data_IF_775401372813
#
_entry.id   IF_775401372813
#
_cell.length_a   1.000
_cell.length_b   1.000
_cell.length_c   1.000
_cell.angle_alpha   90.00
_cell.angle_beta   90.00
_cell.angle_gamma   90.00
#
_symmetry.space_group_name_H-M   'P 1'
#
loop_
_entity.id
_entity.type
_entity.pdbx_description
1 polymer ?
#
# COMPACT_ATOMS: atom_id res chain seq x y z
N UNK A 1 -35.51 6.71 -26.58
CA UNK A 1 -34.19 7.23 -27.04
C UNK A 1 -33.74 6.27 -26.93
N UNK A 2 -32.98 5.31 -28.19
CA UNK A 2 -31.97 4.19 -28.28
C UNK A 2 -30.56 4.47 -27.66
N UNK A 3 -30.21 4.90 -26.19
CA UNK A 3 -28.71 4.94 -25.91
C UNK A 3 -27.67 4.15 -26.98
N UNK A 4 -27.14 4.78 -27.72
CA UNK A 4 -25.96 3.99 -28.46
C UNK A 4 -24.59 3.75 -27.69
N UNK A 5 -24.85 2.76 -27.22
CA UNK A 5 -23.54 1.86 -26.44
C UNK A 5 -22.30 2.47 -27.34
N UNK A 6 -21.51 3.23 -27.43
CA UNK A 6 -20.06 3.40 -27.59
C UNK A 6 -19.55 2.02 -27.18
N UNK A 7 -18.43 1.50 -28.23
CA UNK A 7 -17.58 0.25 -27.93
C UNK A 7 -16.24 0.96 -28.14
N UNK A 8 -15.79 0.97 -27.22
CA UNK A 8 -14.02 1.34 -27.63
C UNK A 8 -13.01 0.32 -26.85
N UNK A 9 -12.28 -0.03 -28.07
CA UNK A 9 -11.29 -0.97 -28.61
C UNK A 9 -10.24 -0.34 -27.31
N UNK A 10 -9.84 -1.16 -26.13
CA UNK A 10 -8.42 -1.32 -25.41
C UNK A 10 -7.37 -2.30 -25.96
N UNK A 11 -6.34 -1.88 -26.63
CA UNK A 11 -5.07 -2.73 -27.21
C UNK A 11 -4.01 -3.12 -25.53
N UNK A 12 -3.85 -4.17 -25.16
CA UNK A 12 -3.02 -4.33 -23.74
C UNK A 12 -1.60 -4.61 -24.40
N UNK A 13 -0.44 -3.64 -23.70
CA UNK A 13 -0.70 -3.14 -22.34
C UNK A 13 -1.17 -2.13 -22.74
N UNK A 14 -1.88 -1.81 -21.38
CA UNK A 14 -2.43 -0.17 -21.41
C UNK A 14 -1.20 0.67 -21.07
N UNK A 15 -0.46 -0.08 -19.68
CA UNK A 15 0.84 0.52 -19.46
C UNK A 15 2.06 -0.04 -19.96
N UNK A 16 2.88 0.84 -20.86
CA UNK A 16 4.27 -0.39 -20.98
C UNK A 16 5.15 0.03 -20.05
N UNK A 17 5.78 -1.00 -19.51
CA UNK A 17 6.85 -1.21 -18.65
C UNK A 17 6.89 -2.11 -17.40
N UNK A 18 7.17 -1.34 -15.90
CA UNK A 18 7.09 -2.85 -15.00
C UNK A 18 6.15 -1.89 -13.71
N UNK A 19 4.84 -2.35 -14.11
CA UNK A 19 3.84 -1.81 -13.23
C UNK A 19 3.04 -2.88 -12.89
N UNK A 20 3.83 -3.67 -11.77
CA UNK A 20 2.82 -5.07 -11.50
C UNK A 20 2.10 -4.98 -10.22
N UNK A 21 1.37 -5.64 -9.46
CA UNK A 21 0.32 -5.88 -8.59
C UNK A 21 -0.51 -4.22 -8.81
N UNK A 22 -1.38 -4.22 -9.39
CA UNK A 22 -2.21 -3.34 -9.59
C UNK A 22 -3.01 -3.32 -8.88
N UNK A 23 -3.43 -1.67 -8.17
CA UNK A 23 -4.45 -1.78 -7.14
C UNK A 23 -5.61 -0.54 -7.67
N UNK A 24 -6.53 -0.07 -8.03
CA UNK A 24 -7.31 0.80 -8.38
C UNK A 24 -8.22 1.20 -7.84
N UNK A 25 -9.04 2.53 -7.65
CA UNK A 25 -10.16 3.04 -7.32
C UNK A 25 -11.08 3.78 -8.10
N UNK A 26 -11.89 3.87 -7.77
CA UNK A 26 -12.63 5.63 -8.57
C UNK A 26 -12.15 6.63 -8.16
N UNK A 27 -11.76 7.51 -8.39
CA UNK A 27 -11.53 9.01 -7.75
C UNK A 27 -12.15 9.95 -7.94
N UNK A 28 -13.22 9.65 -6.96
CA UNK A 28 -14.65 10.71 -6.96
C UNK A 28 -14.35 12.07 -7.26
N UNK A 29 -13.45 12.93 -6.30
CA UNK A 29 -13.24 14.47 -6.87
C UNK A 29 -12.55 14.73 -8.35
N UNK A 30 -12.02 13.38 -8.92
CA UNK A 30 -11.19 13.67 -9.91
C UNK A 30 -12.31 12.96 -11.69
N UNK A 31 -13.39 12.24 -10.68
CA UNK A 31 -14.13 11.88 -11.52
C UNK A 31 -13.69 10.51 -12.64
N UNK A 32 -12.25 10.34 -12.19
CA UNK A 32 -11.68 9.61 -12.80
C UNK A 32 -11.07 8.11 -12.27
N UNK A 33 -10.48 6.84 -13.07
CA UNK A 33 -9.89 5.81 -12.19
C UNK A 33 -8.93 6.30 -11.88
N UNK A 34 -7.77 6.08 -10.73
CA UNK A 34 -7.16 5.84 -9.88
C UNK A 34 -6.55 4.64 -10.02
N UNK A 35 -4.81 4.51 -10.26
CA UNK A 35 -4.41 3.27 -10.45
C UNK A 35 -2.49 3.25 -9.79
N UNK A 36 -2.42 2.82 -8.61
CA UNK A 36 -0.93 2.26 -7.72
C UNK A 36 -0.71 1.08 -8.26
N UNK A 37 0.83 0.88 -8.58
CA UNK A 37 1.37 -0.35 -8.90
C UNK A 37 2.88 -0.21 -7.82
N UNK A 38 3.39 -1.54 -7.78
CA UNK A 38 4.26 -1.67 -7.06
C UNK A 38 5.44 -1.46 -7.67
N UNK A 39 6.82 -1.29 -7.00
CA UNK A 39 7.88 -0.50 -7.98
C UNK A 39 9.44 -1.08 -6.90
N UNK A 40 8.96 -2.21 -6.23
CA UNK A 40 9.97 -2.70 -5.30
C UNK A 40 11.15 -1.78 -4.96
N UNK A 41 12.66 -2.08 -5.24
CA UNK A 41 13.69 -0.92 -4.87
C UNK A 41 13.11 0.52 -6.11
N UNK A 42 12.81 0.33 -6.82
CA UNK A 42 12.41 1.63 -7.31
C UNK A 42 12.26 2.95 -6.88
N UNK A 43 12.93 3.80 -7.21
CA UNK A 43 12.41 5.57 -6.49
C UNK A 43 12.74 6.03 -7.46
N UNK A 44 11.19 7.01 -8.16
CA UNK A 44 10.55 7.45 -7.32
C UNK A 44 9.82 5.92 -6.76
N UNK A 45 9.42 5.99 -6.12
CA UNK A 45 8.19 4.38 -5.84
C UNK A 45 6.36 4.84 -6.10
N UNK A 46 5.89 3.82 -6.03
CA UNK A 46 4.27 3.91 -6.14
C UNK A 46 4.13 4.90 -7.07
N UNK A 47 3.79 4.12 -8.27
CA UNK A 47 3.59 5.23 -9.54
C UNK A 47 2.08 5.55 -9.44
N UNK A 48 1.69 6.32 -9.42
CA UNK A 48 -0.21 6.74 -9.00
C UNK A 48 -0.12 6.97 -10.99
N UNK A 49 -1.29 6.52 -11.68
CA UNK A 49 -1.76 6.66 -13.37
C UNK A 49 -3.02 6.83 -12.75
N UNK A 50 -3.83 7.49 -13.78
CA UNK A 50 -5.37 8.17 -13.69
C UNK A 50 -5.27 7.85 -15.12
N UNK A 51 -7.13 7.89 -15.26
CA UNK A 51 -7.61 7.67 -16.10
C UNK A 51 -8.69 7.86 -16.39
N UNK A 52 -9.82 8.19 -17.25
CA UNK A 52 -10.93 8.58 -17.34
C UNK A 52 -11.86 7.36 -18.58
N UNK A 53 -11.02 6.73 -19.09
CA UNK A 53 -11.38 5.31 -19.98
C UNK A 53 -10.85 4.81 -19.96
N UNK A 54 -9.99 4.43 -19.09
CA UNK A 54 -9.35 2.96 -18.73
C UNK A 54 -8.39 2.21 -19.91
N UNK A 55 -8.21 3.07 -21.26
CA UNK A 55 -7.44 2.85 -22.27
C UNK A 55 -6.15 3.66 -22.55
N UNK A 56 -6.43 4.97 -21.78
CA UNK A 56 -5.56 5.99 -21.69
C UNK A 56 -5.01 6.26 -20.60
N UNK A 57 -4.06 5.91 -19.87
CA UNK A 57 -3.44 6.49 -18.37
C UNK A 57 -2.06 7.26 -18.42
N UNK A 58 -2.53 8.25 -17.42
CA UNK A 58 -1.38 9.27 -17.69
C UNK A 58 -0.64 8.74 -15.98
N UNK A 59 0.49 9.45 -15.96
CA UNK A 59 0.93 9.24 -14.80
C UNK A 59 0.75 10.47 -13.58
N UNK A 60 0.47 10.23 -12.59
CA UNK A 60 -0.24 11.49 -11.91
C UNK A 60 0.61 12.11 -11.14
N UNK A 61 1.68 11.01 -10.58
CA UNK A 61 2.94 11.02 -9.82
C UNK A 61 3.09 9.60 -9.06
N UNK A 62 4.41 10.13 -8.16
CA UNK A 62 4.67 8.83 -7.30
C UNK A 62 4.19 9.07 -6.18
N UNK A 63 3.96 8.43 -5.14
CA UNK A 63 3.31 8.47 -3.77
C UNK A 63 4.86 8.47 -2.85
N UNK A 64 5.81 7.62 -3.37
CA UNK A 64 7.16 7.84 -2.78
C UNK A 64 8.17 8.50 -3.41
N UNK A 65 8.28 9.98 -2.66
CA UNK A 65 9.66 10.38 -3.09
C UNK A 65 11.05 10.04 -2.76
N UNK A 66 11.78 10.64 -2.77
CA UNK A 66 13.16 10.35 -2.19
C UNK A 66 13.45 10.12 -0.56
N UNK A 67 12.51 11.69 0.04
CA UNK A 67 12.19 11.49 1.15
C UNK A 67 11.56 10.54 1.78
N UNK A 68 10.77 10.12 1.64
CA UNK A 68 10.13 9.08 1.79
C UNK A 68 10.99 7.95 1.91
N UNK A 69 10.99 7.54 0.76
CA UNK A 69 12.34 6.26 0.53
C UNK A 69 13.01 5.89 1.65
N UNK A 70 13.93 6.85 1.98
CA UNK A 70 14.52 7.18 3.16
C UNK A 70 14.29 6.66 4.27
N UNK A 71 13.58 7.11 4.94
CA UNK A 71 11.78 6.85 5.87
C UNK A 71 11.37 5.39 6.10
N UNK A 72 11.54 4.87 4.66
CA UNK A 72 10.93 3.59 4.45
C UNK A 72 11.88 2.37 4.53
N UNK A 73 13.16 2.97 4.33
CA UNK A 73 14.46 2.24 4.44
C UNK A 73 14.91 1.73 3.22
N UNK A 74 14.11 2.12 1.60
CA UNK A 74 14.20 1.78 0.27
C UNK A 74 15.93 1.51 0.04
N UNK A 75 16.67 1.91 0.36
CA UNK A 75 18.26 2.17 0.46
C UNK A 75 18.54 0.56 0.73
N UNK A 76 18.16 0.32 1.82
CA UNK A 76 18.69 -1.02 2.73
C UNK A 76 17.93 -2.62 2.40
N UNK A 77 16.81 -2.48 1.55
CA UNK A 77 16.34 -3.22 0.68
C UNK A 77 17.27 -4.17 0.08
N UNK A 78 16.95 -5.64 0.54
CA UNK A 78 18.00 -6.67 -0.08
C UNK A 78 17.32 -6.66 -1.90
N UNK A 79 18.18 -7.47 -2.82
CA UNK A 79 17.40 -8.08 -4.21
C UNK A 79 16.19 -8.73 -3.97
N UNK A 80 14.83 -7.83 -4.39
CA UNK A 80 13.42 -8.33 -5.11
C UNK A 80 12.98 -7.60 -3.97
N UNK A 81 13.51 -6.88 -2.91
CA UNK A 81 12.62 -6.52 -1.70
C UNK A 81 11.91 -4.95 -2.22
N UNK A 82 11.91 -4.29 -1.09
CA UNK A 82 11.41 -3.19 -0.71
C UNK A 82 9.77 -2.71 -1.24
N UNK A 83 9.17 -2.02 -2.08
CA UNK A 83 7.70 -1.55 -2.23
C UNK A 83 6.96 -2.63 -2.59
N UNK A 84 6.49 -3.57 -1.93
CA UNK A 84 5.22 -4.32 -2.56
C UNK A 84 4.17 -3.80 -2.82
N UNK A 85 3.39 -5.15 -3.51
CA UNK A 85 1.70 -4.99 -3.20
C UNK A 85 0.81 -3.44 -2.25
N UNK A 86 0.83 -2.45 -3.05
CA UNK A 86 0.13 -1.65 -2.45
C UNK A 86 -1.38 -1.94 -2.62
N UNK A 87 -1.71 -1.29 -1.47
CA UNK A 87 -3.82 -0.81 -1.74
C UNK A 87 -4.69 0.36 -1.53
N UNK A 88 -4.58 1.13 -2.56
CA UNK A 88 -4.90 2.50 -2.52
C UNK A 88 -6.18 2.76 -2.71
N UNK A 89 -6.38 3.67 -1.48
CA UNK A 89 -8.42 3.89 -0.93
C UNK A 89 -8.41 5.08 -0.17
N UNK A 90 -9.79 5.34 -0.93
CA UNK A 90 -10.05 6.62 0.29
C UNK A 90 -11.00 6.62 1.70
N UNK A 91 -10.26 6.79 2.42
CA UNK A 91 -10.31 6.38 3.80
C UNK A 91 -11.05 7.84 4.82
N UNK A 92 -12.03 8.17 5.16
CA UNK A 92 -12.19 9.27 5.85
C UNK A 92 -11.86 10.92 5.11
N UNK A 93 -12.27 10.57 3.84
CA UNK A 93 -12.08 11.77 2.73
C UNK A 93 -10.19 11.83 2.53
N UNK A 94 -9.51 11.00 2.55
CA UNK A 94 -8.14 11.22 2.30
C UNK A 94 -7.79 9.97 1.38
N UNK A 95 -7.11 10.24 0.34
CA UNK A 95 -6.55 8.85 -0.18
C UNK A 95 -5.49 8.74 0.98
N UNK A 96 -5.61 7.03 0.59
CA UNK A 96 -4.31 6.01 1.82
C UNK A 96 -3.84 5.46 0.94
N UNK A 97 -2.42 5.19 0.92
CA UNK A 97 -2.15 3.94 0.56
C UNK A 97 -1.46 2.81 1.85
N UNK A 98 -1.82 1.46 1.61
CA UNK A 98 -1.56 0.74 2.60
C UNK A 98 -0.25 -0.56 1.65
N UNK A 99 0.88 -0.58 2.04
CA UNK A 99 2.15 -1.04 1.31
C UNK A 99 2.93 -1.94 2.46
N UNK A 100 3.21 -2.68 2.03
CA UNK A 100 4.80 -3.52 2.68
C UNK A 100 6.08 -3.01 2.19
N UNK A 101 7.31 -2.71 2.55
CA UNK A 101 8.57 -2.32 2.57
C UNK A 101 9.19 -4.03 2.84
N UNK A 102 8.86 -4.53 2.12
CA UNK A 102 9.77 -6.12 2.41
C UNK A 102 11.33 -6.25 2.05
N UNK A 103 11.98 -7.04 2.90
CA UNK A 103 13.43 -7.48 2.55
C UNK A 103 14.22 -6.67 3.19
N UNK A 104 13.86 -5.47 4.49
CA UNK A 104 14.70 -4.78 4.59
C UNK A 104 15.79 -5.24 5.72
N UNK A 105 17.39 -4.90 4.87
CA UNK A 105 18.83 -6.01 5.96
C UNK A 105 18.85 -4.41 6.65
N UNK A 106 17.89 -4.31 8.18
CA UNK A 106 17.76 -3.70 9.42
C UNK A 106 19.30 -3.46 10.25
N UNK A 107 20.07 -4.85 10.21
CA UNK A 107 21.19 -4.49 10.59
C UNK A 107 21.91 -3.16 9.89
N UNK A 108 21.94 -3.75 8.36
CA UNK A 108 22.95 -2.53 7.35
C UNK A 108 22.54 -0.86 7.43
N UNK A 109 21.20 -1.18 7.92
CA UNK A 109 20.14 0.51 8.03
C UNK A 109 20.96 1.03 9.34
N UNK A 110 21.33 0.06 10.26
CA UNK A 110 21.75 0.50 11.97
C UNK A 110 22.88 0.84 11.99
N UNK A 111 23.76 0.04 10.94
CA UNK A 111 24.98 0.11 11.19
C UNK A 111 25.63 1.86 10.07
N UNK A 112 24.49 2.11 9.11
CA UNK A 112 24.55 3.33 8.60
C UNK A 112 24.42 4.35 9.42
N UNK A 113 23.67 4.33 10.88
CA UNK A 113 23.27 5.07 11.18
C UNK A 113 22.30 5.83 11.08
N UNK A 114 21.01 5.45 10.17
CA UNK A 114 19.92 6.01 9.96
C UNK A 114 18.33 6.17 11.36
N UNK A 115 17.91 6.74 10.80
CA UNK A 115 16.99 7.72 12.03
C UNK A 115 16.53 6.53 12.71
N UNK A 116 16.76 6.01 14.38
CA UNK A 116 16.07 4.96 14.88
C UNK A 116 14.78 4.43 14.70
N UNK A 117 13.92 5.41 14.86
CA UNK A 117 12.28 5.84 14.77
C UNK A 117 11.94 4.47 13.36
N UNK A 118 12.58 5.07 12.43
CA UNK A 118 12.27 4.07 11.18
C UNK A 118 12.98 2.51 11.38
N UNK A 119 14.14 2.07 11.83
CA UNK A 119 14.14 1.32 12.10
C UNK A 119 13.57 0.47 13.04
N UNK A 120 12.64 0.89 13.87
CA UNK A 120 12.24 0.70 15.26
C UNK A 120 10.63 -0.08 14.30
N UNK A 121 10.19 1.35 13.91
CA UNK A 121 8.77 1.23 13.05
C UNK A 121 9.22 0.09 11.98
N UNK A 122 10.00 0.00 11.02
CA UNK A 122 9.73 -1.24 10.11
C UNK A 122 10.06 -2.69 11.03
N UNK A 123 10.79 -2.76 12.44
CA UNK A 123 10.63 -3.92 12.62
C UNK A 123 9.42 -4.45 13.52
N UNK A 124 8.97 -3.07 14.20
CA UNK A 124 7.59 -3.74 14.48
C UNK A 124 6.33 -3.80 14.24
N UNK A 125 6.61 -3.37 12.79
CA UNK A 125 5.37 -3.76 11.72
C UNK A 125 5.46 -4.54 10.87
N UNK A 126 6.94 -5.32 10.64
CA UNK A 126 7.30 -6.26 9.92
C UNK A 126 7.54 -5.52 8.46
N UNK A 127 7.51 -4.39 8.47
CA UNK A 127 7.67 -3.48 7.06
C UNK A 127 6.26 -2.82 6.41
N UNK A 128 5.04 -3.40 7.34
CA UNK A 128 4.16 -2.88 7.08
C UNK A 128 3.43 -1.72 7.19
N UNK A 129 3.19 -0.45 6.58
CA UNK A 129 2.92 0.79 6.74
C UNK A 129 1.80 1.44 5.79
N UNK A 130 0.91 2.54 6.25
CA UNK A 130 0.65 3.90 5.90
C UNK A 130 1.06 5.23 5.54
N UNK A 131 0.75 5.57 4.60
CA UNK A 131 0.99 6.58 3.81
C UNK A 131 -0.50 7.74 3.18
N UNK A 132 -0.65 8.80 3.51
CA UNK A 132 -2.19 9.29 3.33
C UNK A 132 -1.90 10.52 2.51
N UNK A 133 -2.31 11.43 1.61
CA UNK A 133 -2.67 12.59 1.13
C UNK A 133 -4.27 13.13 1.16
N UNK A 134 -4.23 14.70 0.91
CA UNK A 134 -5.32 14.90 1.02
C UNK A 134 -5.81 15.60 -0.74
N UNK A 135 -4.67 15.14 -1.82
CA UNK A 135 -4.60 15.13 -3.04
C UNK A 135 -3.98 14.05 -3.51
N UNK A 136 -4.40 13.37 -4.46
CA UNK A 136 -4.20 11.82 -5.58
C UNK A 136 -2.55 12.34 -5.83
N UNK A 137 -2.32 13.85 -6.58
CA UNK A 137 -1.07 14.23 -6.56
C UNK A 137 0.19 13.95 -5.43
N UNK A 138 -0.76 14.01 -3.94
CA UNK A 138 0.30 14.24 -3.03
C UNK A 138 -0.07 15.87 -2.30
N UNK A 139 1.11 16.61 -1.30
CA UNK A 139 1.97 15.84 -0.97
C UNK A 139 1.90 14.36 -0.13
N UNK A 140 2.72 13.08 0.05
CA UNK A 140 2.10 12.41 0.77
C UNK A 140 2.46 12.15 2.23
N UNK A 141 1.98 11.74 3.36
CA UNK A 141 2.61 11.95 4.49
C UNK A 141 2.55 10.79 5.23
N UNK A 142 3.49 10.04 6.00
CA UNK A 142 4.08 9.02 6.88
C UNK A 142 5.37 8.74 6.52
N UNK A 143 6.19 7.71 7.07
CA UNK A 143 5.19 6.24 7.20
C UNK A 143 4.49 5.76 8.16
N UNK A 144 3.46 5.61 8.45
CA UNK A 144 2.90 5.38 9.58
C UNK A 144 2.79 3.53 9.92
N UNK A 145 4.06 2.90 10.57
CA UNK A 145 4.12 1.78 10.66
C UNK A 145 3.18 1.39 11.42
N UNK A 146 2.66 0.08 10.75
CA UNK A 146 1.52 -0.39 11.54
C UNK A 146 2.04 -1.49 12.56
N UNK A 147 2.35 -1.21 13.69
CA UNK A 147 2.86 -2.09 14.45
C UNK A 147 1.76 -3.77 15.01
N UNK A 148 3.02 -4.41 15.10
CA UNK A 148 1.85 -6.13 15.10
C UNK A 148 1.40 -6.59 13.79
N UNK A 149 1.36 -5.83 12.41
CA UNK A 149 1.17 -6.35 11.39
C UNK A 149 1.92 -7.62 10.68
N UNK A 150 1.07 -8.79 10.81
CA UNK A 150 2.46 -9.80 10.52
C UNK A 150 1.97 -10.03 8.94
N UNK A 151 3.07 -10.23 7.38
CA UNK A 151 3.00 -10.76 6.80
C UNK A 151 3.20 -9.40 5.68
N UNK A 152 2.17 -9.50 4.29
CA UNK A 152 2.57 -8.72 3.30
C UNK A 152 1.18 -8.33 2.58
N UNK A 153 1.40 -7.72 1.53
CA UNK A 153 0.16 -7.54 0.60
C UNK A 153 -1.05 -6.84 1.40
N UNK A 154 -1.28 -5.91 1.89
CA UNK A 154 -1.84 -5.24 2.90
C UNK A 154 -3.32 -4.37 2.10
N UNK A 155 -4.50 -5.15 2.58
CA UNK A 155 -6.09 -4.20 2.53
C UNK A 155 -6.13 -3.02 3.09
N UNK A 156 -6.88 -2.26 2.93
CA UNK A 156 -7.57 -1.05 3.69
C UNK A 156 -8.83 -1.13 3.58
N UNK A 157 -9.60 -1.27 4.37
CA UNK A 157 -11.30 -0.87 4.13
C UNK A 157 -12.12 -0.41 4.73
N UNK A 158 -12.66 1.28 4.53
CA UNK A 158 -14.01 1.62 5.26
C UNK A 158 -14.99 1.16 5.23
N UNK A 159 -15.95 0.21 6.54
CA UNK A 159 -17.40 -0.36 5.88
C UNK A 159 -18.38 0.67 6.46
N UNK A 160 -19.30 0.36 5.89
CA UNK A 160 -20.54 1.22 5.94
C UNK A 160 -21.02 1.74 7.16
N UNK A 161 -21.00 1.32 8.26
CA UNK A 161 -20.60 1.92 10.04
C UNK A 161 -19.74 2.83 10.33
N UNK A 162 -18.61 2.86 9.01
CA UNK A 162 -17.78 3.54 9.14
C UNK A 162 -16.17 3.29 10.15
N UNK A 163 -16.40 1.94 10.43
CA UNK A 163 -15.55 1.29 11.17
C UNK A 163 -14.53 0.14 10.28
N UNK A 164 -12.74 1.07 10.42
CA UNK A 164 -11.87 0.65 9.19
C UNK A 164 -11.12 -0.55 9.57
N UNK A 165 -10.97 -2.02 8.50
CA UNK A 165 -10.30 -2.93 8.50
C UNK A 165 -8.86 -2.72 8.01
N UNK A 166 -7.86 -3.34 8.60
CA UNK A 166 -6.73 -4.05 7.64
C UNK A 166 -6.88 -5.30 7.78
N UNK A 167 -6.37 -5.49 6.49
CA UNK A 167 -6.39 -7.06 6.18
C UNK A 167 -5.03 -7.50 5.38
N UNK A 168 -4.82 -8.48 5.69
CA UNK A 168 -3.43 -9.09 4.59
C UNK A 168 -3.14 -10.73 4.64
N UNK A 169 -2.64 -11.24 4.08
CA UNK A 169 -1.35 -12.50 4.15
C UNK A 169 -0.48 -12.81 5.05
N UNK A 170 -0.25 -14.03 5.89
CA UNK A 170 0.75 -14.30 6.65
C UNK A 170 0.91 -15.64 6.40
N UNK A 171 2.06 -16.39 7.46
CA UNK A 171 2.14 -17.58 7.39
C UNK A 171 0.92 -17.96 8.30
N UNK A 172 0.30 -19.34 7.84
CA UNK A 172 -0.65 -19.28 8.91
C UNK A 172 -0.07 -19.79 10.27
N UNK A 173 -1.16 -19.30 11.42
CA UNK A 173 -1.02 -19.64 12.72
C UNK A 173 -0.46 -21.88 12.98
N UNK A 174 -1.75 -21.99 12.58
CA UNK A 174 -1.59 -23.46 12.65
C UNK A 174 -1.67 -23.90 11.36
N UNK A 175 -0.41 -24.20 10.64
CA UNK A 175 -0.34 -24.72 9.26
C UNK A 175 -0.55 -26.29 9.09
N UNK A 176 -1.24 -26.68 7.85
CA UNK A 176 -1.84 -28.03 8.01
C UNK A 176 -0.89 -28.65 6.78
N UNK A 177 -0.27 -27.88 6.46
CA UNK A 177 1.34 -28.13 5.54
C UNK A 177 1.89 -27.37 5.33
N UNK A 178 3.63 -27.88 5.07
CA UNK A 178 4.52 -26.62 4.89
C UNK A 178 4.45 -25.13 3.60
N UNK A 179 4.16 -24.08 3.72
CA UNK A 179 4.44 -22.68 3.76
C UNK A 179 2.85 -22.35 3.64
N UNK A 180 1.87 -22.83 3.96
CA UNK A 180 0.63 -22.04 4.06
C UNK A 180 0.48 -21.52 4.48
N UNK A 181 -0.17 -20.58 3.75
CA UNK A 181 -0.70 -19.25 4.95
C UNK A 181 -2.25 -18.86 4.46
N UNK A 182 -2.32 -17.58 5.18
CA UNK A 182 -3.87 -17.42 6.30
C UNK A 182 -3.94 -16.10 5.83
N UNK A 183 -5.25 -15.83 5.26
CA UNK A 183 -5.73 -14.03 5.14
C UNK A 183 -6.35 -13.84 6.50
N UNK A 184 -5.53 -12.86 7.32
CA UNK A 184 -6.76 -12.27 8.67
C UNK A 184 -6.99 -10.92 8.38
N UNK A 185 -7.34 -10.27 9.23
CA UNK A 185 -8.65 -8.92 9.23
C UNK A 185 -8.38 -8.19 10.43
N UNK A 186 -8.25 -7.24 10.89
CA UNK A 186 -8.07 -6.64 11.87
C UNK A 186 -9.00 -5.57 11.91
N UNK A 187 -9.57 -4.56 12.86
CA UNK A 187 -9.90 -2.97 12.97
C UNK A 187 -8.77 -2.59 13.35
N UNK A 188 -8.48 -0.95 12.54
CA UNK A 188 -7.72 -0.03 12.42
C UNK A 188 -8.26 1.22 12.37
N UNK A 189 -7.75 1.57 13.64
CA UNK A 189 -8.02 3.24 14.23
C UNK A 189 -7.81 4.27 13.01
N UNK A 190 -8.26 4.57 11.87
CA UNK A 190 -8.03 5.33 11.28
C UNK A 190 -7.73 7.06 11.30
N UNK A 191 -7.81 7.50 13.22
CA UNK A 191 -7.05 8.85 13.49
C UNK A 191 -5.25 8.24 14.06
N UNK A 192 -5.03 6.93 14.36
CA UNK A 192 -3.66 6.81 14.63
C UNK A 192 -3.38 5.87 14.63
N UNK A 193 -3.56 5.22 13.22
CA UNK A 193 -3.28 4.07 12.14
C UNK A 193 -2.64 2.96 12.79
N UNK A 194 -3.35 2.52 14.15
CA UNK A 194 -3.19 1.31 14.82
C UNK A 194 -3.92 0.21 15.14
N UNK A 195 -4.03 -1.14 15.21
CA UNK A 195 -4.51 -2.33 15.47
C UNK A 195 -5.06 -2.28 17.11
N UNK A 196 -6.83 -2.17 16.69
CA UNK A 196 -7.53 -2.22 18.07
C UNK A 196 -7.63 -3.61 18.42
N UNK A 197 -6.93 -3.62 19.61
CA UNK A 197 -7.50 -4.60 20.58
C UNK A 197 -8.39 -6.09 19.88
N UNK A 198 -7.73 -6.88 19.31
CA UNK A 198 -8.55 -8.12 19.23
C UNK A 198 -9.71 -8.39 20.23
N UNK A 199 -10.85 -8.72 19.51
CA UNK A 199 -11.85 -9.21 21.04
C UNK A 199 -11.88 -10.77 21.15
N UNK A 200 -11.04 -11.62 20.30
CA UNK A 200 -10.71 -12.57 20.54
C UNK A 200 -9.34 -13.11 21.53
N UNK A 201 -9.21 -12.11 22.46
CA UNK A 201 -8.48 -12.77 23.51
C UNK A 201 -9.37 -13.08 24.78
N UNK A 202 -10.81 -13.19 24.69
CA UNK A 202 -11.11 -13.94 26.17
C UNK A 202 -11.89 -15.08 25.14
N UNK A 203 -11.43 -16.24 25.21
CA UNK A 203 -12.50 -17.87 25.13
C UNK A 203 -12.35 -18.59 23.76
#
# INVERSE_FOLDING_TARGET
MTATTATMDITNPVLRGMYPDPSWMWDEPGERVALVNSSFELVPGLPIHVSDDIANWELAGNAVDEAMAQRLLIPFVLDSGGLYAPTLRMIRGKYVIACTVARIDLDAAAAAEVDPESIEGARASQGNFIIEADALEGPWRGPYWIEGAEGIDPDIFEDLDGSVYWTQTRPAVRPRWEGQTEVWTQRIDPETWRLCASHDADG
#
